data_IF_937789240761
#
_entry.id   IF_937789240761
#
_cell.length_a   1.000
_cell.length_b   1.000
_cell.length_c   1.000
_cell.angle_alpha   90.00
_cell.angle_beta   90.00
_cell.angle_gamma   90.00
#
_symmetry.space_group_name_H-M   'P 1'
#
loop_
_entity.id
_entity.type
_entity.pdbx_description
1 polymer ?
#
# COMPACT_ATOMS: atom_id res chain seq x y z
N UNK A 1 3.67 21.01 -16.49
CA UNK A 1 2.63 20.36 -16.07
C UNK A 1 2.33 19.17 -17.25
N UNK A 2 3.13 17.92 -16.98
CA UNK A 2 2.31 16.98 -18.15
C UNK A 2 2.41 15.64 -17.69
N UNK A 3 0.68 15.77 -17.14
CA UNK A 3 0.33 14.34 -16.52
C UNK A 3 0.33 13.65 -17.63
N UNK A 4 0.60 11.82 -17.03
CA UNK A 4 0.71 11.17 -18.55
C UNK A 4 -0.41 10.84 -19.08
N UNK A 5 -0.25 11.00 -20.56
CA UNK A 5 -1.11 10.55 -21.84
C UNK A 5 -1.95 8.99 -21.86
N UNK A 6 -2.51 9.24 -20.89
CA UNK A 6 -3.61 8.12 -21.11
C UNK A 6 -4.22 7.87 -22.53
N UNK A 7 -3.65 7.53 -23.66
CA UNK A 7 -3.98 7.66 -25.02
C UNK A 7 -4.73 6.35 -25.26
N UNK A 8 -5.40 5.77 -25.55
CA UNK A 8 -6.31 5.21 -26.33
C UNK A 8 -5.68 3.80 -26.94
N UNK A 9 -5.40 3.20 -25.41
CA UNK A 9 -5.06 1.29 -25.74
C UNK A 9 -6.26 0.82 -25.15
N UNK A 10 -7.27 -0.28 -25.95
CA UNK A 10 -8.00 -1.28 -25.24
C UNK A 10 -6.93 -2.48 -24.02
N UNK A 11 -6.96 -1.37 -22.63
CA UNK A 11 -6.30 -2.44 -22.24
C UNK A 11 -7.03 -3.32 -21.47
N UNK A 12 -7.12 -4.94 -21.56
CA UNK A 12 -7.82 -5.59 -21.08
C UNK A 12 -7.60 -5.71 -19.27
N UNK A 13 -8.55 -6.25 -18.72
CA UNK A 13 -9.06 -6.40 -17.53
C UNK A 13 -7.47 -6.42 -16.10
N UNK A 14 -6.45 -7.51 -16.91
CA UNK A 14 -5.25 -7.76 -16.18
C UNK A 14 -4.52 -6.59 -16.37
N UNK A 15 -4.26 -5.98 -17.83
CA UNK A 15 -3.77 -4.35 -18.15
C UNK A 15 -4.16 -3.26 -16.91
N UNK A 16 -5.71 -3.22 -17.30
CA UNK A 16 -6.22 -2.69 -15.98
C UNK A 16 -5.88 -2.81 -14.92
N UNK A 17 -5.89 -4.04 -14.05
CA UNK A 17 -4.81 -4.30 -12.81
C UNK A 17 -3.68 -3.48 -12.18
N UNK A 18 -2.89 -3.78 -13.64
CA UNK A 18 -1.57 -3.56 -13.35
C UNK A 18 -1.46 -1.98 -13.25
N UNK A 19 -2.47 -1.39 -14.23
CA UNK A 19 -2.23 0.48 -13.70
C UNK A 19 -2.69 0.91 -12.30
N UNK A 20 -4.17 -0.02 -12.18
CA UNK A 20 -4.46 0.42 -10.78
C UNK A 20 -3.44 -0.02 -9.41
N UNK A 21 -2.55 -0.75 -9.69
CA UNK A 21 -1.89 -1.44 -8.80
C UNK A 21 -0.49 0.31 -8.70
N UNK A 22 0.06 0.50 -10.57
CA UNK A 22 0.97 1.13 -10.11
C UNK A 22 0.71 2.93 -10.48
N UNK A 23 -0.49 3.30 -10.88
CA UNK A 23 -1.20 4.58 -10.87
C UNK A 23 -1.99 5.04 -9.23
N UNK A 24 -1.40 6.18 -9.04
CA UNK A 24 -2.17 7.11 -7.77
C UNK A 24 -2.71 6.53 -7.20
N UNK A 25 -3.23 5.28 -6.74
CA UNK A 25 -3.90 5.06 -5.65
C UNK A 25 -2.64 4.96 -4.39
N UNK A 26 -1.46 4.83 -4.73
CA UNK A 26 -0.44 4.98 -4.05
C UNK A 26 0.08 6.32 -3.11
N UNK A 27 -1.00 6.81 -4.19
CA UNK A 27 -1.01 9.01 -3.38
C UNK A 27 -2.03 9.18 -3.26
N UNK A 28 -3.12 8.14 -2.22
CA UNK A 28 -4.45 8.37 -1.54
C UNK A 28 -4.06 8.78 -0.27
N UNK A 29 -4.79 9.64 0.24
CA UNK A 29 -4.26 10.29 1.83
C UNK A 29 -4.08 8.93 2.79
N UNK A 30 -4.79 7.52 2.58
CA UNK A 30 -4.32 6.55 3.25
C UNK A 30 -2.82 6.63 3.98
N UNK A 31 -1.68 6.65 2.92
CA UNK A 31 -0.13 6.80 3.84
C UNK A 31 -0.35 8.49 4.61
N UNK A 32 -0.60 9.41 4.33
CA UNK A 32 -0.59 10.38 5.19
C UNK A 32 -1.50 10.28 6.47
N UNK A 33 -2.55 9.45 6.41
CA UNK A 33 -3.32 8.80 7.31
C UNK A 33 -2.44 7.86 8.47
N UNK A 34 -1.72 7.12 8.35
CA UNK A 34 -1.24 5.96 8.79
C UNK A 34 0.42 6.46 9.45
N UNK A 35 0.46 7.52 8.70
CA UNK A 35 1.33 8.51 8.63
C UNK A 35 1.05 9.35 10.14
N UNK A 36 0.17 10.04 9.91
CA UNK A 36 -0.47 10.95 10.86
C UNK A 36 -0.82 9.82 12.62
N UNK A 37 -1.28 9.37 12.21
CA UNK A 37 -2.32 7.86 13.29
C UNK A 37 -0.41 7.56 13.92
N UNK A 38 0.36 7.32 13.06
CA UNK A 38 1.63 6.72 13.39
C UNK A 38 2.54 7.78 14.48
N UNK A 39 2.31 9.17 14.04
CA UNK A 39 2.96 10.47 14.76
C UNK A 39 2.22 10.11 16.27
N UNK A 40 3.67 10.45 17.10
CA UNK A 40 3.46 10.58 18.74
C UNK A 40 3.38 8.87 19.46
N UNK A 41 3.52 7.99 18.70
CA UNK A 41 3.42 6.77 18.99
C UNK A 41 4.81 5.54 18.49
N UNK A 42 5.28 6.34 17.23
CA UNK A 42 6.02 5.71 16.49
C UNK A 42 7.10 6.89 15.62
N UNK A 43 8.43 6.28 15.72
CA UNK A 43 9.52 7.34 14.96
C UNK A 43 8.96 6.98 13.61
N UNK A 44 9.53 7.68 12.28
CA UNK A 44 9.11 7.10 11.17
C UNK A 44 10.82 7.37 10.30
N UNK A 45 11.23 6.33 10.37
CA UNK A 45 12.54 5.77 9.74
C UNK A 45 12.59 6.15 8.15
N UNK A 46 11.64 5.67 7.40
CA UNK A 46 11.19 6.08 6.23
C UNK A 46 9.91 6.32 5.53
N UNK A 47 10.21 7.18 4.73
CA UNK A 47 9.11 7.02 4.11
C UNK A 47 8.92 7.36 2.28
N UNK A 48 8.83 6.03 1.79
CA UNK A 48 8.82 6.37 0.05
C UNK A 48 10.32 6.59 -0.33
N UNK A 49 11.13 5.90 0.52
CA UNK A 49 12.54 6.27 0.25
C UNK A 49 13.30 4.49 0.79
N UNK A 50 14.53 4.64 0.30
CA UNK A 50 15.18 3.09 0.49
C UNK A 50 15.61 3.38 1.83
N UNK A 51 15.59 2.34 2.64
CA UNK A 51 16.26 2.21 3.97
C UNK A 51 16.84 0.89 4.39
N UNK A 52 18.38 1.56 3.78
CA UNK A 52 19.67 0.31 4.23
C UNK A 52 19.98 -0.60 2.93
N UNK A 53 18.92 -0.85 2.38
CA UNK A 53 18.62 -2.28 0.87
C UNK A 53 18.23 -0.79 -0.33
N UNK A 54 19.16 -1.61 -1.28
CA UNK A 54 18.95 -0.99 -2.75
C UNK A 54 18.19 -1.46 -3.40
N UNK A 55 17.46 -0.57 -4.00
CA UNK A 55 15.94 -1.06 -4.86
C UNK A 55 15.18 -0.70 -4.19
N UNK A 56 14.64 -1.44 -2.92
CA UNK A 56 13.83 -1.45 -1.99
C UNK A 56 13.07 0.03 -1.36
N UNK A 57 11.74 0.47 -1.90
CA UNK A 57 11.18 1.35 -1.23
C UNK A 57 9.63 1.21 -0.82
N UNK A 58 9.77 0.90 0.41
CA UNK A 58 8.65 0.65 1.07
C UNK A 58 7.40 2.26 1.43
N UNK A 59 6.51 2.50 1.50
CA UNK A 59 5.59 3.45 1.90
C UNK A 59 5.78 4.02 2.71
N UNK A 60 5.83 3.22 4.21
CA UNK A 60 6.40 3.71 5.16
C UNK A 60 7.60 2.45 6.01
N UNK A 61 8.70 2.91 6.90
CA UNK A 61 9.05 2.09 7.67
C UNK A 61 9.11 2.75 8.94
N UNK A 62 8.32 2.47 10.22
CA UNK A 62 8.34 3.01 11.76
C UNK A 62 8.96 2.05 12.62
N UNK A 63 9.46 3.20 13.69
CA UNK A 63 9.70 2.48 14.65
C UNK A 63 9.11 2.37 16.26
N UNK A 64 9.06 1.64 17.39
CA UNK A 64 8.53 1.61 17.86
C UNK A 64 9.39 0.76 19.54
N UNK A 65 10.58 1.57 20.42
CA UNK A 65 11.18 0.84 21.25
C UNK A 65 12.05 -0.34 20.11
N UNK A 66 12.05 -1.45 20.70
CA UNK A 66 13.08 -2.69 20.06
C UNK A 66 12.11 -2.99 18.46
N UNK A 67 11.32 -3.05 18.18
CA UNK A 67 10.10 -3.23 17.26
C UNK A 67 10.13 -2.37 16.21
N UNK A 68 10.22 -3.08 14.29
CA UNK A 68 10.10 -1.76 13.57
C UNK A 68 9.07 -2.49 12.70
N UNK A 69 8.48 -2.35 12.21
CA UNK A 69 7.21 -2.34 10.68
C UNK A 69 7.85 -1.55 9.65
N UNK A 70 7.57 -2.42 8.79
CA UNK A 70 7.52 -2.53 7.25
C UNK A 70 5.97 -1.70 6.77
N UNK A 71 5.67 -1.11 6.81
CA UNK A 71 4.65 -1.15 5.70
C UNK A 71 4.20 -0.82 4.44
N UNK A 72 3.33 -1.00 4.01
CA UNK A 72 3.67 -1.24 2.14
C UNK A 72 2.00 -1.70 1.81
N UNK A 73 1.47 -0.51 0.86
CA UNK A 73 -0.20 -0.93 0.82
C UNK A 73 -0.11 -1.27 -0.62
N UNK A 74 -1.42 -1.48 -1.09
CA UNK A 74 -1.73 -2.44 -2.07
C UNK A 74 -3.28 -2.85 -2.42
N UNK A 75 -3.85 -2.29 -3.96
CA UNK A 75 -4.34 -2.96 -4.20
C UNK A 75 -4.71 -3.22 -5.42
N UNK A 76 -5.23 -4.62 -4.84
CA UNK A 76 -5.16 -5.59 -5.71
C UNK A 76 -6.82 -5.44 -6.45
N UNK A 77 -7.07 -5.79 -7.84
CA UNK A 77 -8.38 -5.75 -8.25
C UNK A 77 -8.86 -7.16 -7.50
N UNK A 78 -10.30 -6.96 -7.46
CA UNK A 78 -11.25 -8.09 -6.20
C UNK A 78 -11.60 -9.27 -6.71
N UNK A 79 -10.47 -9.87 -7.47
CA UNK A 79 -10.69 -11.18 -7.87
C UNK A 79 -11.04 -12.26 -6.55
N UNK A 80 -11.55 -12.07 -5.90
CA UNK A 80 -11.51 -13.28 -5.03
C UNK A 80 -10.46 -13.45 -3.24
N UNK A 81 -10.71 -14.01 -2.09
CA UNK A 81 -9.61 -13.62 -1.58
C UNK A 81 -7.95 -14.26 -1.84
N UNK A 82 -8.19 -15.12 -2.66
CA UNK A 82 -6.19 -15.68 -3.27
C UNK A 82 -6.49 -14.48 -3.67
N UNK A 83 -6.89 -13.10 -4.80
CA UNK A 83 -5.83 -12.25 -5.19
C UNK A 83 -5.46 -11.27 -4.08
N UNK A 84 -5.55 -11.51 -2.62
CA UNK A 84 -5.05 -10.59 -1.51
C UNK A 84 -4.39 -11.44 -0.92
N UNK A 85 -4.45 -12.94 -0.62
CA UNK A 85 -3.41 -13.50 -0.11
C UNK A 85 -1.74 -13.36 -0.96
N UNK A 86 -2.11 -13.64 -2.48
CA UNK A 86 -1.16 -13.55 -3.23
C UNK A 86 -0.69 -11.71 -3.35
N UNK A 87 -1.33 -10.98 -3.51
CA UNK A 87 -1.03 -9.30 -3.55
C UNK A 87 0.24 -9.22 -2.30
N UNK A 88 -0.71 -9.98 -1.01
CA UNK A 88 0.30 -9.72 0.40
C UNK A 88 1.63 -10.66 0.21
N UNK A 89 1.86 -11.92 0.20
CA UNK A 89 2.91 -12.46 -0.14
C UNK A 89 3.56 -11.92 -0.92
N UNK A 90 3.48 -11.19 -2.17
CA UNK A 90 4.33 -10.43 -3.52
C UNK A 90 5.41 -9.69 -2.30
N UNK A 91 4.38 -8.69 -1.34
CA UNK A 91 5.12 -7.73 -1.07
C UNK A 91 6.17 -8.17 0.38
N UNK A 92 5.76 -9.60 1.41
CA UNK A 92 6.03 -10.29 1.81
C UNK A 92 7.55 -10.69 1.32
N UNK A 93 7.43 -11.35 0.33
CA UNK A 93 8.60 -11.55 -0.46
C UNK A 93 9.58 -10.51 -0.54
N UNK A 94 9.00 -9.49 -1.72
CA UNK A 94 9.63 -8.34 -2.10
C UNK A 94 10.57 -7.93 -0.86
N UNK A 95 9.72 -7.50 0.48
CA UNK A 95 10.32 -7.02 1.52
C UNK A 95 11.01 -7.62 2.48
N UNK A 96 11.38 -8.74 2.40
CA UNK A 96 12.07 -10.00 3.17
C UNK A 96 13.75 -9.65 3.14
N UNK A 97 14.21 -8.89 2.69
CA UNK A 97 15.69 -8.38 2.59
C UNK A 97 15.55 -7.23 3.40
N UNK A 98 14.50 -6.41 3.42
CA UNK A 98 14.84 -5.44 4.15
C UNK A 98 14.31 -5.72 5.71
N UNK A 99 13.23 -6.79 6.04
CA UNK A 99 13.24 -7.02 7.28
C UNK A 99 14.56 -7.76 8.03
N UNK A 100 15.61 -8.52 6.91
CA UNK A 100 16.74 -9.02 7.44
C UNK A 100 17.74 -8.40 7.90
N UNK A 101 17.63 -7.31 7.03
CA UNK A 101 18.66 -5.45 7.31
C UNK A 101 17.89 -4.93 8.22
N UNK A 102 16.72 -4.98 9.06
CA UNK A 102 16.20 -4.14 9.82
C UNK A 102 16.21 -4.91 11.14
N UNK A 103 16.35 -6.32 11.29
CA UNK A 103 16.38 -6.87 12.12
C UNK A 103 18.12 -6.89 12.60
N UNK A 104 18.81 -6.43 12.52
CA UNK A 104 20.03 -6.27 12.65
C UNK A 104 19.97 -4.76 13.55
N UNK A 105 19.21 -4.39 13.92
CA UNK A 105 18.72 -3.05 14.88
C UNK A 105 17.62 -3.31 15.58
N UNK A 106 17.07 -3.88 15.22
CA UNK A 106 15.44 -4.31 16.36
C UNK A 106 15.42 -5.93 16.55
N UNK A 107 14.89 -5.82 17.48
CA UNK A 107 14.33 -7.39 18.28
C UNK A 107 13.35 -8.16 17.25
N UNK A 108 12.43 -7.34 16.85
CA UNK A 108 11.54 -7.89 16.04
C UNK A 108 11.29 -6.85 15.17
N UNK A 109 11.02 -7.24 13.67
CA UNK A 109 10.55 -6.39 12.17
C UNK A 109 9.43 -7.21 11.35
N UNK A 110 8.06 -6.21 11.25
CA UNK A 110 7.62 -7.08 10.43
C UNK A 110 7.00 -6.52 9.20
N UNK A 111 6.61 -7.24 7.98
CA UNK A 111 6.35 -6.76 7.00
C UNK A 111 4.72 -6.54 6.79
N UNK A 112 4.00 -5.39 6.68
CA UNK A 112 2.71 -5.54 7.04
C UNK A 112 2.41 -5.30 5.37
N UNK A 113 1.66 -6.21 4.43
CA UNK A 113 1.04 -5.48 3.20
C UNK A 113 0.17 -5.14 3.81
N UNK A 114 -0.70 -3.66 3.69
CA UNK A 114 -1.75 -3.06 3.84
C UNK A 114 -3.14 -3.31 2.57
N UNK A 115 -3.90 -4.18 2.45
CA UNK A 115 -4.15 -4.72 1.56
C UNK A 115 -5.78 -4.43 1.18
N UNK A 116 -6.49 -3.28 0.18
CA UNK A 116 -7.39 -3.14 -0.11
C UNK A 116 -7.67 -3.21 -1.01
N UNK A 117 -9.46 -4.41 -1.50
CA UNK A 117 -9.98 -4.34 -2.54
C UNK A 117 -10.30 -2.93 -3.50
N UNK A 118 -9.76 -2.75 -5.06
CA UNK A 118 -10.22 -1.63 -5.82
C UNK A 118 -11.84 -1.01 -5.66
N UNK A 119 -12.62 -2.13 -5.37
CA UNK A 119 -14.36 -1.83 -5.06
C UNK A 119 -14.88 -2.15 -3.88
N UNK A 120 -13.26 -2.22 -2.98
CA UNK A 120 -13.84 -1.89 -1.48
C UNK A 120 -13.91 -3.12 -0.55
N UNK A 121 -13.39 -4.03 -1.38
CA UNK A 121 -13.08 -5.29 -0.44
C UNK A 121 -11.93 -5.04 0.78
N UNK A 122 -12.07 -6.05 1.70
CA UNK A 122 -10.74 -5.69 2.88
C UNK A 122 -10.26 -7.01 3.09
N UNK A 123 -8.74 -6.93 3.48
CA UNK A 123 -8.44 -8.13 3.62
C UNK A 123 -8.41 -7.89 5.29
N UNK A 124 -8.64 -9.39 5.89
CA UNK A 124 -8.89 -9.27 7.23
C UNK A 124 -7.19 -9.26 7.61
N UNK A 125 -6.19 -9.51 7.29
CA UNK A 125 -4.65 -9.63 6.99
C UNK A 125 -4.24 -8.16 7.73
N UNK A 126 -5.05 -6.94 7.39
CA UNK A 126 -5.09 -5.71 7.93
C UNK A 126 -5.26 -5.48 9.37
N UNK A 127 -6.16 -6.16 9.93
CA UNK A 127 -6.61 -5.92 11.33
C UNK A 127 -5.49 -5.83 12.62
N UNK A 128 -4.53 -6.25 12.05
CA UNK A 128 -3.75 -5.84 13.17
C UNK A 128 -2.78 -4.35 13.49
N UNK A 129 -2.54 -4.21 11.94
CA UNK A 129 -2.22 -3.29 11.84
C UNK A 129 -3.23 -1.50 12.00
N UNK A 130 -4.35 -1.95 11.38
CA UNK A 130 -5.72 -1.08 11.27
C UNK A 130 -5.56 -0.42 13.29
N UNK A 131 -5.51 -1.56 13.56
CA UNK A 131 -5.88 -1.17 15.72
C UNK A 131 -4.93 -0.56 15.96
N UNK A 132 -4.02 -0.12 15.21
CA UNK A 132 -2.50 0.90 15.28
C UNK A 132 -2.59 1.88 14.89
N UNK A 133 -3.22 2.20 13.38
CA UNK A 133 -2.86 3.22 12.96
C UNK A 133 -4.04 3.74 11.50
N UNK A 134 -5.42 3.07 11.41
CA UNK A 134 -6.29 3.93 10.99
C UNK A 134 -7.34 3.29 10.98
N UNK A 135 -8.57 3.61 10.65
CA UNK A 135 -10.21 2.72 10.39
C UNK A 135 -10.01 2.22 9.17
N UNK A 136 -10.46 1.34 9.06
CA UNK A 136 -11.03 0.21 7.70
C UNK A 136 -12.07 1.15 7.25
N UNK A 137 -12.77 1.66 7.83
CA UNK A 137 -13.84 2.79 6.85
C UNK A 137 -13.37 3.56 5.65
N UNK A 138 -12.31 4.42 6.47
CA UNK A 138 -11.58 5.28 5.64
C UNK A 138 -10.20 4.78 4.60
N UNK A 139 -9.84 3.95 5.08
CA UNK A 139 -8.86 3.27 3.73
C UNK A 139 -10.24 2.85 2.45
N UNK A 140 -10.82 2.16 2.57
CA UNK A 140 -11.97 1.88 1.82
C UNK A 140 -12.70 2.62 1.18
N UNK A 141 -13.03 3.61 1.68
CA UNK A 141 -13.98 4.69 0.94
C UNK A 141 -12.94 5.16 0.04
N UNK A 142 -11.60 5.79 0.62
CA UNK A 142 -10.53 6.51 0.17
C UNK A 142 -10.12 5.72 -1.13
N UNK A 143 -9.87 4.55 -1.38
CA UNK A 143 -9.35 3.59 -2.14
C UNK A 143 -10.79 3.31 -3.04
N UNK A 144 -11.51 3.04 -2.60
CA UNK A 144 -12.77 3.12 -3.47
C UNK A 144 -13.03 4.27 -4.67
N UNK A 145 -13.39 5.92 -3.89
CA UNK A 145 -13.20 6.95 -4.52
C UNK A 145 -11.86 7.36 -5.87
N UNK A 146 -10.44 6.70 -5.16
CA UNK A 146 -9.75 6.97 -5.87
C UNK A 146 -9.80 5.89 -7.62
N UNK A 147 -10.39 4.74 -7.17
CA UNK A 147 -10.69 3.85 -8.36
C UNK A 147 -11.74 4.31 -9.08
N UNK A 148 -12.52 4.61 -8.43
CA UNK A 148 -13.84 5.71 -9.14
C UNK A 148 -13.41 6.73 -9.79
N UNK A 149 -12.51 7.67 -9.37
CA UNK A 149 -11.76 9.00 -10.53
C UNK A 149 -10.90 7.70 -11.47
N UNK A 150 -10.04 7.23 -11.20
CA UNK A 150 -9.18 6.35 -11.96
C UNK A 150 -9.94 6.47 -13.33
N UNK A 151 -11.40 5.69 -12.95
CA UNK A 151 -12.21 4.82 -13.88
C UNK A 151 -12.93 5.73 -14.88
N UNK A 152 -13.53 6.94 -14.00
CA UNK A 152 -13.97 8.31 -14.76
C UNK A 152 -13.74 8.61 -15.67
N UNK A 153 -11.92 8.58 -15.42
CA UNK A 153 -11.04 10.06 -16.38
C UNK A 153 -10.48 8.58 -17.48
N UNK A 154 -10.81 7.22 -17.60
CA UNK A 154 -10.52 6.71 -18.70
C UNK A 154 -11.20 6.54 -19.57
N UNK A 155 -12.76 6.73 -18.83
CA UNK A 155 -13.94 6.48 -19.87
C UNK A 155 -14.67 8.16 -20.49
N UNK A 156 -13.69 8.74 -19.68
CA UNK A 156 -13.83 10.32 -20.33
C UNK A 156 -15.00 11.02 -19.93
N UNK A 157 -15.26 10.69 -18.52
CA UNK A 157 -15.99 11.41 -17.70
C UNK A 157 -15.12 11.95 -16.86
N UNK A 158 -15.31 13.54 -16.69
CA UNK A 158 -14.47 14.55 -15.93
C UNK A 158 -15.56 15.10 -15.39
#
# INVERSE_FOLDING_TARGET
MNGPKWSTVGLNLHEWQRVLIRCDISQTHWLTWHKKAALGRFTVIGENQQVGVPGLRPDLVLARGEKALILDVCCPFDNRMQAFQEARRVKEEKYAPLQLHLLRRFQRVSVEANVVGCLGSWDPGNDPVCRRLCSRRLCVSDTVAASAKIYRSHIGLF
#
